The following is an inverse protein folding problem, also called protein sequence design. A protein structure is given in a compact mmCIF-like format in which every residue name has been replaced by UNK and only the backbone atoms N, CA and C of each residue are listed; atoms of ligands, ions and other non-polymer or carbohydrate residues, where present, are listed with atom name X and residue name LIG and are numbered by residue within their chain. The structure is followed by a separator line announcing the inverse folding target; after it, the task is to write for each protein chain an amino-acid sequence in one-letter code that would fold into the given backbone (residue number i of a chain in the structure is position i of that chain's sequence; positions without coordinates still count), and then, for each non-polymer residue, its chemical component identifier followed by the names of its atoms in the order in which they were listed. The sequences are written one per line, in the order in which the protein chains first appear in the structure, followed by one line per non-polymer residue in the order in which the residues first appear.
data_IF_797940653665
#
_entry.id   IF_797940653665
#
_cell.length_a   1.000
_cell.length_b   1.000
_cell.length_c   1.000
_cell.angle_alpha   90.00
_cell.angle_beta   90.00
_cell.angle_gamma   90.00
#
_symmetry.space_group_name_H-M   'P 1'
#
loop_
_entity.id
_entity.type
_entity.pdbx_description
1 polymer ?
#
# COMPACT_ATOMS: atom_id res chain seq x y z
N UNK A 1 -61.94 25.89 -19.68
CA UNK A 1 -60.37 25.45 -20.80
C UNK A 1 -59.70 27.14 -20.43
N UNK A 2 -58.86 26.86 -19.62
CA UNK A 2 -57.39 28.02 -19.43
C UNK A 2 -56.71 27.72 -18.61
N UNK A 3 -55.66 27.23 -18.80
CA UNK A 3 -54.85 27.26 -17.69
C UNK A 3 -53.37 27.74 -18.43
N UNK A 4 -52.71 28.85 -18.34
CA UNK A 4 -51.02 29.11 -18.33
C UNK A 4 -50.38 29.51 -17.71
N UNK A 5 -49.58 28.19 -17.85
CA UNK A 5 -48.44 28.02 -17.59
C UNK A 5 -47.61 28.91 -16.54
N UNK A 6 -47.06 27.87 -15.39
CA UNK A 6 -46.56 28.34 -14.47
C UNK A 6 -44.97 27.94 -14.50
N UNK A 7 -44.41 28.00 -14.86
CA UNK A 7 -42.80 28.04 -14.66
C UNK A 7 -42.29 26.44 -13.79
N UNK A 8 -42.45 25.57 -15.14
CA UNK A 8 -41.59 24.65 -15.19
C UNK A 8 -40.21 24.92 -16.13
N UNK A 9 -39.12 24.40 -15.41
CA UNK A 9 -37.43 24.85 -16.42
C UNK A 9 -36.74 26.33 -16.15
N UNK A 10 -36.41 26.39 -15.23
CA UNK A 10 -34.73 26.79 -14.67
C UNK A 10 -34.42 26.14 -13.76
N UNK A 11 -33.74 24.67 -13.98
CA UNK A 11 -32.70 24.12 -12.84
C UNK A 11 -32.17 23.94 -13.75
N UNK A 12 -30.87 24.81 -14.16
CA UNK A 12 -29.90 24.37 -14.85
C UNK A 12 -29.10 23.32 -14.06
N UNK A 13 -28.25 22.80 -15.38
CA UNK A 13 -27.41 20.98 -14.06
C UNK A 13 -27.10 21.45 -13.33
N UNK A 14 -26.91 20.94 -11.93
CA UNK A 14 -26.32 21.33 -10.97
C UNK A 14 -24.58 21.11 -11.25
N UNK A 15 -23.76 21.90 -10.76
CA UNK A 15 -22.02 21.85 -11.42
C UNK A 15 -21.47 21.12 -10.84
N UNK A 16 -21.21 20.14 -11.69
CA UNK A 16 -20.28 18.39 -11.29
C UNK A 16 -19.11 18.90 -10.68
N UNK A 17 -19.30 18.38 -9.30
CA UNK A 17 -18.41 18.52 -8.26
C UNK A 17 -16.87 17.74 -9.27
N UNK A 18 -16.12 19.04 -9.29
CA UNK A 18 -14.70 18.65 -9.71
C UNK A 18 -14.32 17.64 -8.93
N UNK A 19 -14.09 16.74 -8.71
CA UNK A 19 -13.49 15.26 -8.27
C UNK A 19 -12.06 15.68 -7.93
N UNK A 20 -11.36 15.92 -7.13
CA UNK A 20 -9.63 15.93 -7.10
C UNK A 20 -8.65 15.30 -7.91
N UNK A 21 -9.25 14.66 -8.64
CA UNK A 21 -8.24 13.84 -9.43
C UNK A 21 -6.83 13.61 -8.92
N UNK A 22 -6.72 14.89 -8.89
CA UNK A 22 -5.09 15.50 -8.64
C UNK A 22 -4.75 15.52 -7.22
N UNK A 23 -5.00 15.38 -6.38
CA UNK A 23 -5.38 14.84 -4.61
C UNK A 23 -4.95 13.17 -4.94
N UNK A 24 -5.29 12.86 -5.77
CA UNK A 24 -5.29 11.00 -5.58
C UNK A 24 -4.13 10.30 -6.41
N UNK A 25 -3.39 11.35 -6.93
CA UNK A 25 -2.30 11.13 -7.42
C UNK A 25 -1.33 11.21 -6.74
N UNK A 26 -1.21 11.43 -5.92
CA UNK A 26 -0.31 12.68 -4.57
C UNK A 26 0.86 11.64 -4.62
N UNK A 27 -0.14 10.30 -3.49
CA UNK A 27 0.61 8.92 -3.13
C UNK A 27 1.69 8.35 -4.22
N UNK A 28 1.35 8.44 -5.86
CA UNK A 28 1.43 7.90 -6.59
C UNK A 28 3.08 8.50 -7.05
N UNK A 29 2.62 10.34 -6.67
CA UNK A 29 4.22 11.30 -7.11
C UNK A 29 5.05 10.22 -6.10
N UNK A 30 4.59 10.66 -4.81
CA UNK A 30 5.73 10.12 -3.48
C UNK A 30 5.91 9.03 -3.76
N UNK A 31 5.75 7.90 -3.88
CA UNK A 31 5.98 6.54 -4.61
C UNK A 31 7.00 6.72 -5.70
N UNK A 32 6.96 7.71 -6.56
CA UNK A 32 8.04 7.81 -7.94
C UNK A 32 9.38 8.38 -7.30
N UNK A 33 9.21 9.32 -5.88
CA UNK A 33 9.74 10.02 -5.81
C UNK A 33 10.69 9.08 -4.45
N UNK A 34 10.04 8.62 -3.82
CA UNK A 34 11.00 7.52 -2.95
C UNK A 34 11.61 6.51 -4.28
N UNK A 35 10.99 5.86 -4.81
CA UNK A 35 11.59 5.76 -5.68
C UNK A 35 13.06 5.80 -6.58
N UNK A 36 12.78 6.97 -6.95
CA UNK A 36 13.81 7.52 -7.58
C UNK A 36 14.86 7.97 -6.43
N UNK A 37 14.18 8.54 -5.14
CA UNK A 37 15.43 9.15 -4.22
C UNK A 37 16.08 7.08 -3.65
N UNK A 38 15.62 6.29 -4.03
CA UNK A 38 16.53 4.93 -3.50
C UNK A 38 17.17 5.25 -4.92
N UNK A 39 17.11 5.07 -5.78
CA UNK A 39 17.42 4.76 -7.11
C UNK A 39 18.87 5.31 -6.97
N UNK A 40 18.38 6.59 -6.84
CA UNK A 40 19.63 7.59 -6.68
C UNK A 40 20.45 7.72 -6.07
N UNK A 41 20.03 7.53 -4.72
CA UNK A 41 21.51 7.43 -3.92
C UNK A 41 22.04 5.99 -3.92
N UNK A 42 22.12 5.19 -4.92
CA UNK A 42 22.64 3.74 -4.61
C UNK A 42 22.53 2.60 -3.32
N UNK A 43 21.67 3.54 -2.92
CA UNK A 43 21.10 2.23 -1.80
C UNK A 43 20.96 0.76 -1.88
N UNK A 44 20.83 0.39 -3.05
CA UNK A 44 20.81 -0.51 -3.87
C UNK A 44 21.72 -1.66 -3.45
N UNK A 45 23.12 -0.77 -4.34
CA UNK A 45 24.40 -1.30 -3.78
C UNK A 45 24.82 -1.76 -2.18
N UNK A 46 24.36 -0.88 -1.42
CA UNK A 46 24.80 -0.69 -0.32
C UNK A 46 24.14 -2.54 0.34
N UNK A 47 22.88 -2.43 0.17
CA UNK A 47 22.10 -4.09 0.17
C UNK A 47 22.62 -4.61 -0.62
N UNK A 48 23.98 -4.66 -1.00
CA UNK A 48 24.78 -5.93 -1.71
C UNK A 48 25.31 -7.18 -0.33
N UNK A 49 25.07 -8.63 -0.30
CA UNK A 49 26.05 -8.93 0.92
C UNK A 49 27.29 -8.65 0.79
N UNK A 50 28.16 -8.69 -0.18
CA UNK A 50 29.52 -7.99 -0.24
C UNK A 50 29.83 -6.91 0.75
N UNK A 51 28.87 -5.81 1.12
CA UNK A 51 28.79 -4.65 1.66
C UNK A 51 28.74 -4.84 2.96
N UNK A 52 27.70 -6.11 3.16
CA UNK A 52 27.18 -6.21 4.44
C UNK A 52 28.35 -7.34 5.11
N UNK A 53 28.82 -8.01 4.70
CA UNK A 53 29.98 -8.91 4.68
C UNK A 53 31.20 -8.06 5.55
N UNK A 54 31.42 -7.17 4.68
CA UNK A 54 32.76 -5.79 5.12
C UNK A 54 32.33 -4.66 6.48
N UNK A 55 31.00 -4.10 6.29
CA UNK A 55 30.46 -3.92 7.46
C UNK A 55 29.81 -4.35 8.71
N UNK A 56 30.25 -5.77 8.35
CA UNK A 56 29.65 -6.67 9.60
C UNK A 56 29.83 -6.11 11.38
N UNK A 57 30.95 -5.86 11.46
CA UNK A 57 31.35 -5.35 12.73
C UNK A 57 30.81 -4.21 13.16
N UNK A 58 30.78 -3.28 12.63
CA UNK A 58 30.08 -1.89 12.53
C UNK A 58 28.29 -2.03 12.46
N UNK A 59 27.98 -2.94 11.95
CA UNK A 59 26.39 -2.70 11.66
C UNK A 59 25.99 -3.41 12.60
N UNK A 60 26.49 -4.94 13.26
CA UNK A 60 26.51 -5.31 14.95
C UNK A 60 26.40 -4.30 15.62
N UNK A 61 27.81 -3.26 16.12
CA UNK A 61 28.11 -2.75 16.98
C UNK A 61 27.04 -1.56 17.09
N UNK A 62 26.08 -1.32 15.93
CA UNK A 62 25.10 -0.19 15.98
C UNK A 62 24.14 -0.88 16.52
N UNK A 63 23.55 -1.76 16.11
CA UNK A 63 22.66 -2.75 15.87
C UNK A 63 22.65 -3.01 18.23
N UNK A 64 23.99 -3.46 17.93
CA UNK A 64 23.74 -3.54 19.92
C UNK A 64 23.66 -2.51 20.07
N UNK A 65 23.80 -1.73 19.62
CA UNK A 65 24.13 -0.08 20.85
C UNK A 65 22.57 0.29 20.56
N UNK A 66 22.05 0.48 19.70
CA UNK A 66 20.72 1.08 19.12
C UNK A 66 19.65 0.22 18.75
N UNK A 67 19.54 -0.77 18.99
CA UNK A 67 18.29 -2.20 18.70
C UNK A 67 17.09 -2.12 18.67
N UNK A 68 16.79 -0.95 19.46
CA UNK A 68 15.21 -0.26 19.29
C UNK A 68 14.86 0.40 18.02
N UNK A 69 16.53 1.74 17.62
CA UNK A 69 16.07 2.53 16.60
C UNK A 69 16.60 1.94 15.66
N UNK A 70 17.37 0.50 15.43
CA UNK A 70 17.72 -0.38 14.33
C UNK A 70 16.21 -1.02 13.86
N UNK A 71 15.91 -1.36 14.16
CA UNK A 71 14.80 -1.99 14.11
C UNK A 71 13.24 -1.30 14.07
N UNK A 72 12.60 -0.16 14.64
CA UNK A 72 12.01 0.57 14.01
C UNK A 72 11.91 1.04 12.99
N UNK A 73 13.26 1.73 12.60
CA UNK A 73 13.45 2.08 11.28
C UNK A 73 13.58 1.03 10.06
N UNK A 74 13.88 0.00 10.53
CA UNK A 74 13.82 -1.36 9.46
C UNK A 74 12.28 -1.51 9.24
N UNK A 75 11.35 -1.30 10.14
CA UNK A 75 10.07 -1.45 9.89
C UNK A 75 9.48 -0.37 9.24
N UNK A 76 9.91 0.65 9.16
CA UNK A 76 9.31 1.82 8.34
C UNK A 76 9.69 1.60 7.01
N UNK A 77 11.04 1.22 6.80
CA UNK A 77 11.67 1.48 5.78
C UNK A 77 10.82 0.10 4.68
N UNK A 78 10.22 -1.26 5.35
CA UNK A 78 9.94 -2.48 4.80
C UNK A 78 8.40 -1.92 4.61
N UNK A 79 7.74 -0.87 5.45
CA UNK A 79 6.30 -0.51 5.36
C UNK A 79 6.15 -0.23 4.05
N UNK A 80 7.09 0.78 3.81
CA UNK A 80 7.20 2.01 2.19
C UNK A 80 7.64 0.83 1.58
N UNK A 81 8.37 0.24 1.46
CA UNK A 81 8.52 -0.84 0.23
C UNK A 81 7.32 -1.64 -0.01
N UNK A 82 6.63 -2.05 1.09
CA UNK A 82 5.26 -2.50 1.03
C UNK A 82 4.14 -1.81 0.33
N UNK A 83 4.10 -0.57 0.98
CA UNK A 83 3.44 0.62 0.11
C UNK A 83 3.47 0.69 -1.26
N UNK A 84 4.79 1.09 -1.57
CA UNK A 84 5.30 1.08 -3.13
C UNK A 84 5.20 0.44 -3.83
N UNK A 85 4.81 -1.14 -3.71
CA UNK A 85 5.45 -2.84 -3.92
C UNK A 85 6.74 -2.35 -4.47
N UNK A 86 7.63 -2.23 -4.32
CA UNK A 86 9.18 -1.80 -4.66
C UNK A 86 9.40 -3.47 -4.96
N UNK A 87 10.20 -3.28 -6.89
CA UNK A 87 10.82 -4.18 -7.30
C UNK A 87 11.95 -4.58 -6.50
N UNK A 88 12.37 -5.22 -5.28
CA UNK A 88 13.71 -5.29 -4.07
C UNK A 88 13.09 -5.31 -2.82
N UNK A 89 11.75 -5.45 -2.45
CA UNK A 89 11.81 -6.07 -0.64
C UNK A 89 12.57 -6.75 -0.65
N UNK A 90 12.85 -7.73 -1.11
CA UNK A 90 13.56 -9.43 -1.09
C UNK A 90 14.78 -8.89 -0.52
N UNK A 91 15.80 -7.90 -0.82
CA UNK A 91 16.59 -7.57 -0.72
C UNK A 91 16.98 -7.19 0.39
N UNK A 92 15.88 -6.59 1.12
CA UNK A 92 15.34 -6.01 2.30
C UNK A 92 14.79 -6.68 3.41
N UNK A 93 14.33 -8.12 3.25
CA UNK A 93 14.27 -9.11 3.95
C UNK A 93 15.28 -9.70 4.12
N UNK A 94 16.31 -10.02 3.32
CA UNK A 94 17.33 -10.50 3.29
C UNK A 94 18.66 -9.51 4.58
N UNK A 95 18.32 -8.36 4.41
CA UNK A 95 19.05 -7.59 5.17
C UNK A 95 18.75 -7.69 6.56
N UNK A 96 17.35 -7.59 6.55
CA UNK A 96 16.29 -7.90 8.22
C UNK A 96 17.19 -9.26 8.70
N UNK A 97 16.65 -10.32 7.83
CA UNK A 97 17.43 -11.80 8.82
C UNK A 97 19.16 -11.93 8.91
N UNK A 98 20.07 -10.78 8.07
CA UNK A 98 21.14 -11.00 8.77
C UNK A 98 21.61 -9.96 9.94
N UNK A 99 20.62 -8.63 9.79
CA UNK A 99 21.21 -8.17 10.76
C UNK A 99 20.05 -8.09 12.25
N UNK A 100 18.74 -8.94 12.44
CA UNK A 100 18.31 -9.14 13.47
C UNK A 100 18.09 -10.54 13.90
N UNK A 101 19.43 -11.67 12.89
CA UNK A 101 19.00 -13.03 13.21
C UNK A 101 17.27 -13.39 12.19
N UNK A 102 17.41 -14.63 12.46
CA UNK A 102 16.03 -15.55 11.58
C UNK A 102 14.46 -14.90 12.30
N UNK A 103 14.68 -14.90 13.62
CA UNK A 103 13.71 -14.43 14.25
C UNK A 103 13.35 -13.11 14.19
N UNK A 104 14.35 -12.45 14.76
CA UNK A 104 13.78 -10.76 15.17
C UNK A 104 13.61 -10.41 13.40
N UNK A 105 14.39 -11.16 12.84
CA UNK A 105 14.28 -10.35 11.26
C UNK A 105 13.20 -10.53 10.60
N UNK A 106 12.70 -11.79 10.56
CA UNK A 106 11.75 -12.52 10.46
C UNK A 106 9.71 -11.41 11.67
N UNK A 107 9.94 -11.11 12.47
CA UNK A 107 9.07 -10.57 13.37
C UNK A 107 9.13 -8.99 12.79
N UNK A 108 10.37 -8.52 12.93
CA UNK A 108 9.98 -7.04 11.83
C UNK A 108 9.72 -6.89 10.32
N UNK A 109 10.12 -7.83 9.98
CA UNK A 109 9.66 -8.14 8.20
C UNK A 109 8.15 -8.07 8.19
N UNK A 110 7.19 -9.03 8.70
CA UNK A 110 6.27 -9.19 9.17
C UNK A 110 5.28 -8.11 9.74
N UNK A 111 5.60 -7.22 10.93
CA UNK A 111 4.88 -6.34 11.19
C UNK A 111 5.20 -5.26 9.98
N UNK A 112 6.26 -4.50 9.77
CA UNK A 112 6.94 -3.72 8.51
C UNK A 112 5.58 -4.00 7.68
N UNK A 113 5.36 -5.12 7.20
CA UNK A 113 4.76 -5.78 5.71
C UNK A 113 3.06 -5.69 6.28
N UNK A 114 2.73 -5.92 7.30
CA UNK A 114 1.22 -5.58 7.80
C UNK A 114 0.78 -4.21 7.76
N UNK A 115 2.14 -3.65 8.60
CA UNK A 115 1.56 -1.97 8.65
C UNK A 115 1.38 -1.16 6.98
N UNK A 116 2.56 -1.56 6.56
CA UNK A 116 2.56 -1.15 5.29
C UNK A 116 1.28 -1.20 4.31
N UNK A 117 0.81 -2.40 4.58
CA UNK A 117 -0.38 -2.74 3.76
C UNK A 117 -1.83 -2.80 4.28
N UNK A 118 -1.99 -2.29 5.92
CA UNK A 118 -2.96 -1.44 6.10
C UNK A 118 -2.70 -0.11 6.20
N UNK A 119 -2.05 0.43 5.94
CA UNK A 119 -1.32 2.02 5.69
C UNK A 119 -1.96 2.24 4.09
N UNK A 120 -1.75 1.43 3.03
CA UNK A 120 -2.25 1.61 1.88
C UNK A 120 -3.71 0.80 1.71
N UNK A 121 -4.39 0.08 2.43
CA UNK A 121 -5.27 -0.39 2.55
C UNK A 121 -6.45 1.03 2.96
N UNK A 122 -5.91 1.94 3.93
CA UNK A 122 -6.83 2.92 4.16
C UNK A 122 -6.93 3.74 3.62
N UNK A 123 -5.46 3.99 2.83
CA UNK A 123 -5.04 5.25 1.29
C UNK A 123 -5.91 4.81 0.60
N UNK A 124 -6.34 3.51 -0.29
CA UNK A 124 -6.94 3.05 -1.30
C UNK A 124 -8.34 3.32 -0.43
N UNK A 125 -8.83 2.99 0.36
CA UNK A 125 -10.29 2.81 1.13
C UNK A 125 -10.72 4.15 1.33
N UNK A 126 -9.79 5.32 1.66
CA UNK A 126 -10.53 6.86 1.92
C UNK A 126 -10.35 7.84 0.12
N UNK A 127 -9.31 7.15 -0.40
CA UNK A 127 -9.20 7.85 -1.56
C UNK A 127 -9.92 7.44 -2.84
N UNK A 128 -10.35 6.01 -2.92
CA UNK A 128 -10.81 5.18 -4.12
C UNK A 128 -12.07 4.49 -3.86
N UNK A 129 -12.56 4.80 -2.29
CA UNK A 129 -13.76 3.80 -2.24
C UNK A 129 -14.92 4.04 -2.72
N UNK A 130 -15.83 5.37 -3.10
CA UNK A 130 -16.82 5.58 -4.10
C UNK A 130 -16.80 5.00 -5.19
N UNK A 131 -15.82 5.12 -5.90
CA UNK A 131 -15.55 4.64 -7.44
C UNK A 131 -15.37 3.33 -7.41
N UNK A 132 -14.50 2.52 -6.18
CA UNK A 132 -14.42 1.16 -6.13
C UNK A 132 -15.57 0.39 -6.44
N UNK A 133 -16.28 0.81 -4.91
CA UNK A 133 -17.41 0.79 -4.69
C UNK A 133 -18.35 0.28 -5.94
N UNK A 134 -18.59 1.39 -7.06
CA UNK A 134 -19.32 1.49 -7.73
C UNK A 134 -19.28 0.55 -8.95
N UNK A 135 -17.38 0.04 -8.96
CA UNK A 135 -17.28 -0.72 -10.36
C UNK A 135 -17.12 -2.35 -9.80
N UNK A 136 -17.06 -2.49 -8.26
CA UNK A 136 -17.18 -3.62 -7.51
C UNK A 136 -18.71 -3.98 -7.47
N UNK A 137 -19.94 -3.33 -7.08
CA UNK A 137 -21.29 -3.80 -7.14
C UNK A 137 -21.68 -5.15 -7.92
N UNK A 138 -21.80 -4.49 -9.27
CA UNK A 138 -22.20 -5.80 -10.56
C UNK A 138 -21.34 -6.98 -10.04
N UNK A 139 -19.93 -6.82 -9.74
CA UNK A 139 -19.24 -8.29 -9.68
C UNK A 139 -20.31 -9.00 -8.38
N UNK A 140 -19.79 -8.36 -7.43
CA UNK A 140 -19.99 -8.25 -5.83
C UNK A 140 -21.68 -9.28 -6.02
N UNK A 141 -22.86 -8.39 -6.82
CA UNK A 141 -24.06 -8.90 -7.15
C UNK A 141 -23.70 -10.02 -7.78
N UNK A 142 -22.90 -10.50 -8.77
CA UNK A 142 -22.87 -12.01 -9.54
C UNK A 142 -22.49 -13.01 -8.56
N UNK A 143 -21.47 -12.33 -7.91
CA UNK A 143 -20.87 -13.62 -6.68
C UNK A 143 -21.96 -14.01 -5.51
N UNK A 144 -22.57 -12.75 -5.07
CA UNK A 144 -24.25 -13.10 -4.39
C UNK A 144 -25.31 -13.91 -4.91
N UNK A 145 -25.30 -14.28 -5.58
CA UNK A 145 -26.22 -14.48 -7.07
C UNK A 145 -25.91 -16.05 -6.87
N UNK A 146 -24.85 -16.24 -7.58
CA UNK A 146 -23.41 -17.42 -8.00
C UNK A 146 -23.75 -18.69 -6.17
N UNK A 147 -23.65 -17.96 -5.02
CA UNK A 147 -24.25 -18.27 -3.99
C UNK A 147 -25.45 -18.57 -3.32
N UNK A 148 -26.53 -17.90 -3.93
CA UNK A 148 -27.77 -18.44 -3.53
C UNK A 148 -28.11 -19.44 -4.31
N UNK A 149 -27.39 -18.80 -5.61
CA UNK A 149 -28.27 -20.38 -6.90
C UNK A 149 -27.11 -21.68 -5.92
N UNK A 150 -26.48 -21.94 -5.66
CA UNK A 150 -25.69 -23.18 -5.35
C UNK A 150 -24.49 -23.24 -4.34
N UNK A 151 -25.18 -22.68 -2.74
CA UNK A 151 -24.30 -22.76 -1.50
C UNK A 151 -24.09 -23.98 -1.27
N UNK A 152 -24.84 -24.94 -1.75
CA UNK A 152 -24.62 -26.99 -2.01
C UNK A 152 -23.84 -27.23 -2.68
N UNK A 153 -23.51 -26.56 -3.87
CA UNK A 153 -22.76 -26.80 -4.67
C UNK A 153 -21.37 -26.31 -4.36
N UNK A 154 -20.66 -24.89 -3.34
CA UNK A 154 -19.67 -24.29 -3.20
C UNK A 154 -19.21 -25.40 -1.84
N UNK A 155 -20.24 -26.23 -1.19
CA UNK A 155 -19.89 -27.00 -0.07
C UNK A 155 -19.45 -28.20 -0.13
N UNK A 156 -20.36 -28.84 -1.48
CA UNK A 156 -19.94 -30.37 -1.55
C UNK A 156 -19.07 -30.90 -2.74
N UNK A 157 -18.52 -29.48 -3.02
CA UNK A 157 -17.53 -29.96 -4.66
C UNK A 157 -16.42 -28.81 -4.41
#
# INVERSE_FOLDING_TARGET
MDTPTETLIDAGPAPGKKTNWLSRLWPLGLLVIGLATIYFSGAYKYLSIDTLQTQRETLKAFVSDYLLFAVVGFILIYALATIFMLPGALWITIAGGFLFGLVGGSLATVTGATLGATTLFFIARTSVGEPLRKRAGPFLRKVEAGFKDGAISYMFF
#
